data_IF_628100580919
#
_entry.id   IF_628100580919
#
_cell.length_a   1.000
_cell.length_b   1.000
_cell.length_c   1.000
_cell.angle_alpha   90.00
_cell.angle_beta   90.00
_cell.angle_gamma   90.00
#
_symmetry.space_group_name_H-M   'P 1'
#
loop_
_entity.id
_entity.type
_entity.pdbx_description
1 polymer ?
#
# COMPACT_ATOMS: atom_id res chain seq x y z
N UNK A 1 -13.03 -12.13 -1.43
CA UNK A 1 -12.37 -12.10 -0.15
C UNK A 1 -12.31 -13.47 -0.03
N UNK A 2 -13.38 -14.48 0.04
CA UNK A 2 -13.20 -15.94 0.84
C UNK A 2 -12.40 -16.85 0.32
N UNK A 3 -11.77 -16.70 -0.96
CA UNK A 3 -11.20 -17.92 -1.62
C UNK A 3 -9.31 -17.42 -0.70
N UNK A 4 -8.48 -16.39 -0.87
CA UNK A 4 -7.70 -16.21 0.05
C UNK A 4 -7.62 -15.87 1.84
N UNK A 5 -9.25 -15.75 1.81
CA UNK A 5 -9.41 -15.48 3.53
C UNK A 5 -8.88 -16.65 4.29
N UNK A 6 -9.57 -17.72 3.83
CA UNK A 6 -9.23 -19.52 4.37
C UNK A 6 -8.03 -19.15 4.47
N UNK A 7 -7.00 -19.80 3.56
CA UNK A 7 -5.75 -19.69 2.94
C UNK A 7 -4.78 -18.62 4.43
N UNK A 8 -4.93 -17.72 4.19
CA UNK A 8 -4.65 -16.79 5.09
C UNK A 8 -5.03 -16.78 6.51
N UNK A 9 -5.93 -17.65 6.85
CA UNK A 9 -6.57 -17.95 8.32
C UNK A 9 -5.91 -19.30 8.55
N UNK A 10 -5.71 -20.20 7.83
CA UNK A 10 -5.02 -21.52 8.25
C UNK A 10 -3.16 -21.57 8.42
N UNK A 11 -2.77 -19.71 8.11
CA UNK A 11 -1.56 -19.72 8.10
C UNK A 11 -0.90 -19.48 10.10
N UNK A 12 -2.15 -19.68 10.19
CA UNK A 12 -1.90 -19.38 12.44
C UNK A 12 -1.20 -18.04 12.68
N UNK A 13 -1.08 -17.08 11.95
CA UNK A 13 -1.06 -15.70 12.22
C UNK A 13 -2.20 -14.99 13.11
N UNK A 14 -2.49 -14.20 13.76
CA UNK A 14 -3.46 -13.53 14.38
C UNK A 14 -3.86 -12.77 13.60
N UNK A 15 -5.45 -13.03 13.41
CA UNK A 15 -6.19 -12.70 12.22
C UNK A 15 -5.62 -10.68 12.34
N UNK A 16 -6.10 -10.33 13.31
CA UNK A 16 -6.16 -8.83 14.25
C UNK A 16 -4.46 -8.38 12.88
N UNK A 17 -3.76 -8.83 13.09
CA UNK A 17 -1.96 -8.31 12.63
C UNK A 17 -2.66 -8.83 11.48
N UNK A 18 -2.55 -9.79 10.46
CA UNK A 18 -3.46 -10.23 9.78
C UNK A 18 -3.91 -8.91 8.77
N UNK A 19 -4.99 -8.49 9.38
CA UNK A 19 -5.70 -7.41 8.65
C UNK A 19 -4.86 -6.09 8.48
N UNK A 20 -3.97 -5.93 9.48
CA UNK A 20 -3.37 -4.85 9.76
C UNK A 20 -2.12 -5.29 8.57
N UNK A 21 -1.63 -6.08 8.54
CA UNK A 21 -0.18 -5.98 7.31
C UNK A 21 -0.83 -5.42 6.18
N UNK A 22 -2.09 -6.54 5.94
CA UNK A 22 -2.69 -6.80 4.59
C UNK A 22 -3.43 -5.11 4.16
N UNK A 23 -4.08 -4.05 4.97
CA UNK A 23 -4.14 -3.12 4.78
C UNK A 23 -3.49 -2.67 4.58
N UNK A 24 -2.23 -2.19 5.19
CA UNK A 24 -0.91 -1.96 4.61
C UNK A 24 -0.20 -1.92 3.34
N UNK A 25 -0.39 -3.28 3.00
CA UNK A 25 0.30 -3.80 1.44
C UNK A 25 -0.46 -3.30 0.36
N UNK A 26 -1.90 -3.64 0.82
CA UNK A 26 -3.13 -2.82 -0.13
C UNK A 26 -2.75 -1.56 -0.78
N UNK A 27 -1.89 -0.86 0.22
CA UNK A 27 -2.12 0.81 -0.32
C UNK A 27 -0.26 1.07 -1.40
N UNK A 28 0.31 0.09 -1.34
CA UNK A 28 1.62 0.36 -1.82
C UNK A 28 1.92 0.23 -3.15
N UNK A 29 1.01 -0.25 -4.16
CA UNK A 29 0.94 -0.40 -5.89
C UNK A 29 0.05 0.58 -5.68
N UNK A 30 -0.78 1.82 -5.70
CA UNK A 30 -2.02 2.33 -6.30
C UNK A 30 -1.46 2.96 -7.20
N UNK A 31 -0.61 3.56 -7.34
CA UNK A 31 0.09 4.95 -8.57
C UNK A 31 0.19 4.52 -9.67
N UNK A 32 -0.77 4.09 -10.59
CA UNK A 32 -0.16 3.44 -12.06
C UNK A 32 -0.69 4.98 -12.97
N UNK A 33 0.51 5.22 -13.80
CA UNK A 33 -0.32 6.73 -14.40
C UNK A 33 -1.92 6.72 -15.60
N UNK A 34 -2.36 5.55 -14.79
CA UNK A 34 -3.85 5.57 -15.34
C UNK A 34 -4.61 5.33 -14.68
N UNK A 35 -3.94 5.77 -13.31
CA UNK A 35 -4.47 5.96 -12.08
C UNK A 35 -5.58 6.97 -12.03
N UNK A 36 -6.83 6.71 -11.91
CA UNK A 36 -8.11 7.85 -12.04
C UNK A 36 -7.44 9.20 -11.00
N UNK A 37 -7.41 8.98 -9.73
CA UNK A 37 -6.46 10.19 -8.85
C UNK A 37 -5.76 10.50 -8.95
N UNK A 38 -4.58 9.99 -9.61
CA UNK A 38 -3.52 10.95 -10.48
C UNK A 38 -3.93 11.64 -11.63
N UNK A 39 -4.54 11.49 -12.26
CA UNK A 39 -5.42 12.34 -13.56
C UNK A 39 -6.12 13.15 -12.97
N UNK A 40 -7.04 13.23 -12.30
CA UNK A 40 -7.78 13.99 -11.56
C UNK A 40 -6.75 15.04 -10.64
N UNK A 41 -6.11 14.58 -10.20
CA UNK A 41 -5.21 15.66 -9.13
C UNK A 41 -3.89 16.48 -10.43
N UNK A 42 -3.78 15.80 -11.40
CA UNK A 42 -3.00 16.55 -12.27
C UNK A 42 -3.78 17.98 -13.10
N UNK A 43 -4.68 17.41 -13.31
CA UNK A 43 -5.89 18.03 -14.21
C UNK A 43 -6.19 19.51 -12.98
N UNK A 44 -6.54 19.04 -12.01
CA UNK A 44 -6.88 20.69 -10.99
C UNK A 44 -5.44 21.49 -11.16
N UNK A 45 -4.14 20.79 -11.00
CA UNK A 45 -3.17 21.54 -10.44
C UNK A 45 -2.67 22.00 -12.03
N UNK A 46 -3.10 21.68 -13.15
CA UNK A 46 -2.66 22.16 -14.37
C UNK A 46 -0.57 21.56 -14.54
N UNK A 47 -1.35 20.18 -14.10
CA UNK A 47 0.78 20.24 -14.34
C UNK A 47 0.80 18.69 -15.36
N UNK A 48 1.50 18.61 -16.29
CA UNK A 48 2.14 17.07 -16.66
C UNK A 48 2.30 16.13 -15.67
N UNK A 49 1.72 15.07 -15.82
CA UNK A 49 1.65 13.86 -15.86
C UNK A 49 3.55 13.38 -15.69
N UNK A 50 4.04 13.82 -16.60
CA UNK A 50 5.61 13.45 -16.71
C UNK A 50 6.77 13.69 -15.67
N UNK A 51 6.10 15.14 -15.47
CA UNK A 51 6.70 16.01 -14.12
C UNK A 51 6.37 15.59 -12.61
N UNK A 52 4.89 15.21 -12.23
CA UNK A 52 4.25 15.47 -11.06
C UNK A 52 4.61 13.63 -10.85
N UNK A 53 4.69 12.59 -11.72
CA UNK A 53 4.29 11.16 -11.31
C UNK A 53 5.65 10.60 -10.51
N UNK A 54 7.13 11.11 -10.64
CA UNK A 54 7.68 10.95 -9.40
C UNK A 54 7.46 11.32 -8.08
N UNK A 55 6.62 12.25 -8.27
CA UNK A 55 6.29 12.52 -7.01
C UNK A 55 5.09 11.66 -6.29
N UNK A 56 4.22 11.46 -7.06
CA UNK A 56 3.39 10.52 -7.03
C UNK A 56 3.63 9.26 -6.67
N UNK A 57 4.71 8.84 -7.53
CA UNK A 57 4.97 7.43 -7.14
C UNK A 57 5.86 7.53 -5.51
N UNK A 58 6.76 8.16 -5.40
CA UNK A 58 7.33 8.48 -3.90
C UNK A 58 6.13 8.43 -2.85
N UNK A 59 5.41 9.40 -2.80
CA UNK A 59 4.50 9.36 -2.18
C UNK A 59 3.25 7.92 -1.56
N UNK A 60 3.56 7.21 -2.92
CA UNK A 60 1.81 6.57 -3.01
C UNK A 60 2.23 4.70 -2.69
N UNK A 61 3.99 4.94 -3.24
CA UNK A 61 4.14 3.60 -3.63
C UNK A 61 5.53 3.35 -2.53
N UNK A 62 6.19 4.45 -2.83
CA UNK A 62 7.82 4.27 -2.09
C UNK A 62 7.46 4.58 -0.22
N UNK A 63 6.60 5.37 0.33
CA UNK A 63 6.31 5.63 1.29
C UNK A 63 5.91 4.68 2.34
N UNK A 64 4.41 3.73 1.53
CA UNK A 64 3.55 2.91 1.75
C UNK A 64 4.33 1.20 2.01
N UNK A 65 5.21 1.12 1.50
CA UNK A 65 6.36 0.50 1.26
C UNK A 65 7.42 0.46 2.46
N UNK A 66 8.24 2.00 2.72
CA UNK A 66 8.98 1.37 3.82
C UNK A 66 7.89 1.68 5.40
N UNK A 67 6.59 1.66 5.37
CA UNK A 67 5.77 1.79 6.36
C UNK A 67 5.58 -0.06 6.37
N UNK A 68 4.98 -0.27 5.10
CA UNK A 68 4.68 -2.08 5.69
C UNK A 68 6.32 -2.52 6.10
N UNK A 69 7.22 -2.16 5.72
CA UNK A 69 8.93 -2.92 5.87
C UNK A 69 8.78 -2.70 7.53
N UNK A 70 9.03 -1.21 8.46
CA UNK A 70 8.62 -1.05 9.59
C UNK A 70 7.63 -2.36 10.65
N UNK A 71 6.68 -2.30 9.90
CA UNK A 71 5.25 -2.61 10.52
C UNK A 71 5.59 -4.42 10.57
N UNK A 72 6.55 -4.98 9.77
CA UNK A 72 7.26 -6.16 9.22
C UNK A 72 7.79 -6.44 10.62
N UNK A 73 9.17 -5.54 10.35
CA UNK A 73 10.19 -5.33 11.64
C UNK A 73 9.72 -5.41 12.86
N UNK A 74 8.44 -4.67 13.09
CA UNK A 74 7.70 -4.68 14.13
C UNK A 74 6.85 -5.94 15.33
N UNK A 75 6.65 -6.83 13.71
CA UNK A 75 5.81 -7.70 13.77
C UNK A 75 6.99 -9.01 14.32
N UNK A 76 7.94 -9.10 13.95
CA UNK A 76 9.12 -10.04 13.93
C UNK A 76 9.53 -9.69 15.40
N UNK A 77 9.49 -8.43 16.26
CA UNK A 77 9.75 -8.09 17.60
C UNK A 77 8.95 -8.66 18.40
N UNK A 78 7.20 -8.94 17.88
CA UNK A 78 6.85 -9.66 18.68
C UNK A 78 5.93 -7.95 19.42
N UNK A 79 6.15 -6.79 19.05
CA UNK A 79 5.22 -5.79 19.60
C UNK A 79 4.15 -5.61 18.73
N UNK A 80 3.76 -6.48 17.90
CA UNK A 80 2.05 -5.99 17.00
C UNK A 80 1.82 -7.32 16.50
#
# INVERSE_FOLDING_TARGET
METLGQHFLNTGINPAVLHRMTAIASAGLDAMPHASGVVLANSVANTEMVNTYKYTFVSQCLIPLFAFGVAYILYLLGIV
#
